data_IF_852024771904
#
_entry.id   IF_852024771904
#
_cell.length_a   1.000
_cell.length_b   1.000
_cell.length_c   1.000
_cell.angle_alpha   90.00
_cell.angle_beta   90.00
_cell.angle_gamma   90.00
#
_symmetry.space_group_name_H-M   'P 1'
#
loop_
_entity.id
_entity.type
_entity.pdbx_description
1 polymer ?
#
# COMPACT_ATOMS: atom_id res chain seq x y z
N UNK A 1 -9.03 -13.80 38.27
CA UNK A 1 -8.62 -14.60 36.91
C UNK A 1 -10.26 -15.73 36.77
N UNK A 2 -11.07 -16.03 37.47
CA UNK A 2 -11.88 -16.79 36.99
C UNK A 2 -12.84 -16.78 35.21
N UNK A 3 -12.65 -15.28 34.75
CA UNK A 3 -13.36 -14.57 34.04
C UNK A 3 -12.93 -15.28 32.38
N UNK A 4 -10.97 -15.17 32.84
CA UNK A 4 -10.09 -15.45 31.35
C UNK A 4 -10.41 -16.96 31.02
N UNK A 5 -10.25 -17.72 32.25
CA UNK A 5 -10.51 -19.09 32.27
C UNK A 5 -12.07 -19.93 31.78
N UNK A 6 -12.74 -19.00 32.39
CA UNK A 6 -14.23 -19.47 31.39
C UNK A 6 -14.42 -18.71 30.18
N UNK A 7 -13.51 -17.71 29.49
CA UNK A 7 -14.05 -17.25 28.24
C UNK A 7 -14.15 -18.36 27.03
N UNK A 8 -14.68 -18.12 26.21
CA UNK A 8 -15.06 -18.76 24.92
C UNK A 8 -13.94 -18.71 24.11
N UNK A 9 -12.44 -19.13 23.91
CA UNK A 9 -11.83 -18.40 22.47
C UNK A 9 -12.27 -18.89 21.16
N UNK A 10 -13.21 -20.15 21.60
CA UNK A 10 -12.84 -21.47 20.04
C UNK A 10 -14.30 -20.47 19.15
N UNK A 11 -15.11 -20.57 20.34
CA UNK A 11 -16.71 -20.17 19.71
C UNK A 11 -16.77 -18.45 19.57
N UNK A 12 -15.56 -17.38 19.82
CA UNK A 12 -15.62 -16.12 19.45
C UNK A 12 -15.07 -15.71 18.15
N UNK A 13 -15.39 -15.42 17.36
CA UNK A 13 -15.57 -14.68 15.92
C UNK A 13 -14.31 -13.61 15.79
N UNK A 14 -14.12 -13.11 16.87
CA UNK A 14 -13.60 -11.87 16.71
C UNK A 14 -11.86 -12.50 16.71
N UNK A 15 -12.02 -13.00 17.67
CA UNK A 15 -10.81 -13.96 18.40
C UNK A 15 -10.37 -14.66 17.27
N UNK A 16 -10.87 -15.17 16.93
CA UNK A 16 -10.60 -16.17 15.71
C UNK A 16 -10.30 -15.96 13.97
N UNK A 17 -10.88 -14.29 14.04
CA UNK A 17 -10.26 -13.72 12.66
C UNK A 17 -8.90 -12.96 13.16
N UNK A 18 -9.02 -12.44 14.49
CA UNK A 18 -7.35 -12.13 15.20
C UNK A 18 -6.40 -12.85 14.82
N UNK A 19 -6.35 -13.63 15.29
CA UNK A 19 -5.47 -15.33 15.39
C UNK A 19 -5.28 -15.67 13.84
N UNK A 20 -6.11 -15.75 12.90
CA UNK A 20 -5.65 -16.21 11.62
C UNK A 20 -5.15 -15.34 11.01
N UNK A 21 -5.34 -14.33 11.31
CA UNK A 21 -4.10 -12.71 10.69
C UNK A 21 -2.69 -12.93 11.43
N UNK A 22 -2.49 -13.85 12.05
CA UNK A 22 -1.28 -13.68 12.71
C UNK A 22 -0.32 -14.43 11.98
N UNK A 23 0.46 -14.59 11.27
CA UNK A 23 1.57 -14.86 10.14
C UNK A 23 3.15 -14.82 10.90
N UNK A 24 3.87 -15.78 11.36
CA UNK A 24 3.33 -17.17 10.72
C UNK A 24 3.03 -17.75 12.13
N UNK A 25 2.25 -18.52 12.25
CA UNK A 25 1.62 -19.34 13.19
C UNK A 25 2.10 -19.54 14.53
N UNK A 26 1.60 -18.45 15.38
CA UNK A 26 3.03 -18.92 16.77
C UNK A 26 2.71 -20.22 17.17
N UNK A 27 3.73 -20.49 18.17
CA UNK A 27 3.65 -22.06 18.79
C UNK A 27 3.20 -21.74 20.26
N UNK A 28 3.14 -20.33 20.49
CA UNK A 28 2.54 -19.90 22.19
C UNK A 28 1.48 -19.64 21.64
N UNK A 29 0.22 -19.75 21.51
CA UNK A 29 -1.20 -19.80 21.22
C UNK A 29 -1.43 -19.05 22.68
N UNK A 30 -1.46 -18.98 24.04
CA UNK A 30 -1.81 -18.55 25.40
C UNK A 30 -1.44 -17.09 25.42
N UNK A 31 -0.01 -16.71 24.73
CA UNK A 31 0.30 -15.72 25.03
C UNK A 31 -0.76 -14.30 23.94
N UNK A 32 -1.26 -15.07 23.31
CA UNK A 32 -1.72 -14.49 22.03
C UNK A 32 -3.51 -14.15 22.94
N UNK A 33 -4.06 -14.81 23.21
CA UNK A 33 -5.31 -15.42 23.73
C UNK A 33 -5.28 -14.44 25.17
N UNK A 34 -4.15 -14.07 25.82
CA UNK A 34 -3.98 -12.99 27.34
C UNK A 34 -3.87 -11.57 26.48
N UNK A 35 -2.92 -11.49 25.45
CA UNK A 35 -3.09 -9.76 24.59
C UNK A 35 -4.04 -9.86 24.07
N UNK A 36 -4.86 -10.40 23.53
CA UNK A 36 -5.86 -10.12 22.52
C UNK A 36 -7.56 -9.79 23.54
N UNK A 37 -7.33 -10.48 24.73
CA UNK A 37 -8.50 -10.79 26.16
C UNK A 37 -8.67 -9.02 26.72
N UNK A 38 -6.43 -9.10 26.86
CA UNK A 38 -6.48 -7.70 27.90
C UNK A 38 -6.84 -6.80 26.81
N UNK A 39 -7.13 -6.56 25.63
CA UNK A 39 -6.92 -5.40 24.91
C UNK A 39 -8.46 -5.08 24.33
N UNK A 40 -9.36 -6.43 24.35
CA UNK A 40 -10.78 -5.97 23.71
C UNK A 40 -11.65 -6.63 24.64
N UNK A 41 -11.23 -7.31 25.82
CA UNK A 41 -12.37 -7.64 27.00
C UNK A 41 -11.96 -6.90 28.32
N UNK A 42 -10.76 -7.26 28.80
CA UNK A 42 -10.66 -6.21 30.00
C UNK A 42 -9.35 -5.72 29.90
N UNK A 43 -9.21 -4.55 30.21
CA UNK A 43 -7.98 -3.83 29.66
C UNK A 43 -7.22 -3.95 31.51
N UNK A 44 -7.87 -4.19 31.94
CA UNK A 44 -7.17 -4.26 33.46
C UNK A 44 -6.76 -6.21 34.13
N UNK A 45 -6.78 -6.49 32.83
CA UNK A 45 -5.96 -8.02 32.91
C UNK A 45 -4.72 -7.96 33.46
N UNK A 46 -4.21 -8.65 34.31
CA UNK A 46 -2.35 -8.43 34.51
C UNK A 46 -2.74 -9.81 34.19
N UNK A 47 -1.03 -9.71 33.00
CA UNK A 47 -0.11 -11.01 32.44
C UNK A 47 0.32 -11.54 32.94
N UNK A 48 1.20 -11.32 33.79
CA UNK A 48 2.35 -11.23 34.68
C UNK A 48 1.91 -12.55 35.87
N UNK A 49 0.58 -12.76 36.55
CA UNK A 49 0.33 -13.57 37.36
C UNK A 49 0.97 -15.28 37.07
N UNK A 50 1.84 -15.87 36.15
CA UNK A 50 1.67 -17.39 36.15
C UNK A 50 2.94 -17.73 36.79
N UNK A 51 3.82 -16.41 37.15
CA UNK A 51 4.79 -17.41 37.47
C UNK A 51 5.17 -17.51 39.17
N UNK A 52 4.22 -17.23 39.99
CA UNK A 52 4.14 -17.17 41.78
C UNK A 52 3.42 -18.26 42.49
N UNK A 53 3.20 -18.97 41.60
CA UNK A 53 2.30 -20.22 42.22
C UNK A 53 3.27 -21.65 42.45
N UNK A 54 4.39 -21.20 43.26
CA UNK A 54 5.40 -22.06 43.68
C UNK A 54 6.18 -22.25 45.02
N UNK A 55 5.67 -20.71 45.66
CA UNK A 55 6.56 -20.22 47.23
C UNK A 55 5.30 -20.12 48.11
N UNK A 56 4.44 -21.45 48.78
CA UNK A 56 3.99 -21.20 49.62
C UNK A 56 3.85 -22.38 50.18
N UNK A 57 4.94 -22.49 50.75
CA UNK A 57 4.96 -23.57 52.28
C UNK A 57 6.32 -23.45 52.88
N UNK A 58 6.55 -22.66 54.07
CA UNK A 58 6.92 -22.43 55.02
C UNK A 58 7.11 -20.37 55.38
N UNK A 59 6.16 -20.73 56.36
CA UNK A 59 5.91 -19.08 56.93
C UNK A 59 5.48 -19.63 58.19
N UNK A 60 6.23 -20.34 59.16
CA UNK A 60 6.03 -20.08 61.04
C UNK A 60 7.14 -20.22 61.32
N UNK A 61 7.52 -19.00 61.87
CA UNK A 61 8.77 -18.56 62.58
C UNK A 61 9.53 -17.69 62.52
N UNK A 62 9.04 -16.27 63.59
CA UNK A 62 10.26 -15.41 63.86
C UNK A 62 9.92 -13.87 63.24
N UNK A 63 8.72 -13.83 64.42
CA UNK A 63 8.48 -12.27 64.81
C UNK A 63 9.51 -12.25 65.52
N UNK A 64 10.75 -11.65 64.92
CA UNK A 64 11.96 -10.75 65.97
C UNK A 64 13.19 -10.66 64.60
N UNK A 65 13.07 -9.11 64.19
CA UNK A 65 14.41 -8.84 63.37
C UNK A 65 13.57 -6.96 62.59
N UNK A 66 12.92 -6.09 63.02
CA UNK A 66 12.22 -5.68 62.43
C UNK A 66 12.61 -4.15 62.22
N UNK A 67 14.17 -4.11 62.62
CA UNK A 67 14.73 -2.81 62.76
C UNK A 67 16.02 -3.06 61.96
N UNK A 68 16.60 -3.29 61.15
CA UNK A 68 17.66 -3.39 60.06
C UNK A 68 17.81 -3.49 58.54
N UNK A 69 16.50 -3.72 58.40
CA UNK A 69 16.15 -3.92 56.74
C UNK A 69 15.62 -2.78 56.23
N UNK A 70 15.30 -1.36 56.99
CA UNK A 70 15.36 -0.22 55.93
C UNK A 70 16.18 0.66 55.32
N UNK A 71 17.75 0.23 55.79
CA UNK A 71 18.68 1.09 54.98
C UNK A 71 19.43 0.19 53.60
N UNK A 72 19.37 -1.59 53.61
CA UNK A 72 19.47 -2.09 52.09
C UNK A 72 18.39 -2.16 50.85
N UNK A 73 17.22 -1.53 51.36
CA UNK A 73 16.08 -1.47 50.48
C UNK A 73 16.22 -0.65 49.29
N UNK A 74 16.80 0.85 50.00
CA UNK A 74 17.08 2.23 48.92
C UNK A 74 18.17 2.13 48.14
N UNK A 75 19.04 0.92 48.39
CA UNK A 75 20.18 0.81 47.06
C UNK A 75 19.72 -0.29 45.74
N UNK A 76 18.66 -1.26 46.22
CA UNK A 76 18.43 -2.41 44.82
C UNK A 76 17.28 -1.56 43.65
N UNK A 77 16.92 -0.06 44.74
CA UNK A 77 15.84 0.08 43.57
C UNK A 77 16.77 1.30 42.74
N UNK A 78 17.84 1.48 42.98
CA UNK A 78 18.39 2.13 42.26
C UNK A 78 19.45 1.48 40.68
N UNK A 79 19.58 0.34 41.31
CA UNK A 79 20.22 -0.76 40.50
C UNK A 79 18.90 -1.31 39.17
N UNK A 80 18.00 -1.52 39.52
CA UNK A 80 16.87 -1.67 38.93
C UNK A 80 16.13 -0.67 37.63
N UNK A 81 16.67 0.63 37.79
CA UNK A 81 16.45 1.42 36.88
C UNK A 81 17.16 1.48 35.67
N UNK A 82 18.40 1.40 36.12
CA UNK A 82 19.15 1.27 35.03
C UNK A 82 19.58 -0.42 33.85
N UNK A 83 18.54 -1.44 34.49
CA UNK A 83 19.06 -2.34 33.65
C UNK A 83 17.40 -2.63 32.51
N UNK A 84 16.57 -1.73 33.29
CA UNK A 84 15.27 -1.36 32.26
C UNK A 84 15.06 -0.15 30.95
N UNK A 85 16.06 0.69 31.38
CA UNK A 85 16.21 1.26 30.24
C UNK A 85 17.14 0.83 29.44
N UNK A 86 18.10 -0.07 29.77
CA UNK A 86 19.03 -0.95 28.44
C UNK A 86 17.97 -1.82 28.00
N UNK A 87 17.19 -2.47 28.34
CA UNK A 87 15.91 -3.31 27.53
C UNK A 87 15.24 -2.77 26.66
N UNK A 88 14.59 -1.53 27.15
CA UNK A 88 13.84 -0.43 25.83
C UNK A 88 14.65 -0.40 24.87
N UNK A 89 15.82 0.40 24.66
CA UNK A 89 16.84 0.81 23.82
C UNK A 89 17.46 -0.72 22.84
N UNK A 90 17.02 -2.16 23.38
CA UNK A 90 17.13 -3.41 22.36
C UNK A 90 16.39 -3.65 21.77
N UNK A 91 14.85 -3.28 21.88
CA UNK A 91 13.72 -3.68 21.87
C UNK A 91 13.27 -2.95 20.80
N UNK A 92 13.70 -1.74 19.74
CA UNK A 92 13.70 -0.58 19.37
C UNK A 92 14.34 -0.56 17.91
N UNK A 93 15.35 -1.52 18.04
CA UNK A 93 16.45 -1.72 16.80
C UNK A 93 16.24 -2.42 15.77
N UNK A 94 15.07 -3.88 16.51
CA UNK A 94 14.93 -4.72 15.29
C UNK A 94 13.92 -4.47 14.26
N UNK A 95 14.98 -3.70 12.94
CA UNK A 95 14.20 -3.00 11.99
C UNK A 95 13.76 -4.46 11.11
N UNK A 96 12.30 -4.26 11.01
CA UNK A 96 11.59 -5.01 9.93
C UNK A 96 12.68 -5.90 8.74
N UNK A 97 13.14 -7.24 9.29
CA UNK A 97 13.75 -7.83 7.55
C UNK A 97 13.27 -8.29 6.75
N UNK A 98 13.18 -7.15 5.64
CA UNK A 98 12.39 -6.67 4.63
C UNK A 98 13.70 -7.77 3.36
N UNK A 99 12.31 -8.63 3.18
CA UNK A 99 12.78 -9.71 1.82
C UNK A 99 13.48 -9.00 1.00
N UNK A 100 14.85 -9.45 1.00
CA UNK A 100 15.89 -8.97 -0.25
C UNK A 100 14.96 -8.71 -2.12
N UNK A 101 14.48 -9.44 -2.18
CA UNK A 101 13.18 -8.81 -3.51
C UNK A 101 12.43 -7.76 -3.69
N UNK A 102 12.06 -7.08 -2.48
CA UNK A 102 11.20 -6.11 -2.11
C UNK A 102 12.44 -5.09 -1.95
N UNK A 103 13.72 -4.93 -1.65
CA UNK A 103 14.68 -4.03 -1.83
C UNK A 103 14.90 -3.75 -2.77
N UNK A 104 15.57 -5.01 -3.46
CA UNK A 104 16.05 -4.66 -4.73
C UNK A 104 14.62 -3.98 -5.85
N UNK A 105 13.92 -4.52 -5.61
CA UNK A 105 12.66 -3.76 -6.84
C UNK A 105 12.11 -2.46 -6.67
N UNK A 106 12.31 -2.01 -5.07
CA UNK A 106 11.87 -0.91 -4.62
C UNK A 106 13.42 0.19 -5.49
N UNK A 107 14.31 -0.21 -4.54
CA UNK A 107 16.08 0.07 -5.14
C UNK A 107 15.51 0.87 -7.23
N UNK A 108 15.32 -0.43 -7.83
CA UNK A 108 14.99 0.17 -9.10
C UNK A 108 13.56 0.68 -8.93
N UNK A 109 12.65 0.70 -8.35
CA UNK A 109 11.67 2.08 -8.85
C UNK A 109 12.49 3.10 -8.32
N UNK A 110 13.10 3.77 -7.45
CA UNK A 110 13.89 4.77 -7.11
C UNK A 110 14.92 5.68 -8.02
N UNK A 111 15.82 4.42 -9.22
CA UNK A 111 16.57 4.62 -9.91
C UNK A 111 15.32 4.77 -11.20
N UNK A 112 14.37 4.38 -11.28
CA UNK A 112 13.45 4.32 -12.90
C UNK A 112 12.89 5.45 -13.05
N UNK A 113 12.25 5.94 -11.49
CA UNK A 113 11.04 6.96 -11.16
C UNK A 113 11.90 8.62 -12.06
N UNK A 114 12.88 8.77 -11.73
CA UNK A 114 13.96 9.78 -12.41
C UNK A 114 13.90 9.46 -13.58
N UNK A 115 14.31 8.77 -14.61
CA UNK A 115 14.40 7.98 -15.81
C UNK A 115 13.36 8.17 -16.33
N UNK A 116 11.91 8.21 -16.13
CA UNK A 116 10.69 7.83 -16.50
C UNK A 116 10.48 9.77 -16.66
N UNK A 117 10.84 10.40 -15.94
CA UNK A 117 10.78 12.00 -16.36
C UNK A 117 11.45 12.72 -16.93
N UNK A 118 12.94 12.45 -17.07
CA UNK A 118 14.03 13.75 -17.11
C UNK A 118 14.93 13.02 -18.84
N UNK A 119 14.78 11.49 -18.55
CA UNK A 119 15.45 11.13 -19.79
C UNK A 119 14.51 11.26 -21.35
N UNK A 120 14.86 12.50 -21.71
CA UNK A 120 14.11 13.19 -22.83
C UNK A 120 13.93 12.67 -24.50
N UNK A 121 15.42 11.50 -24.48
CA UNK A 121 15.97 11.02 -25.44
C UNK A 121 14.75 9.53 -25.96
N UNK A 122 14.16 9.70 -26.86
CA UNK A 122 13.62 8.24 -27.61
C UNK A 122 13.58 7.46 -27.54
N UNK A 123 15.19 7.32 -28.13
CA UNK A 123 15.87 5.98 -28.53
C UNK A 123 16.00 5.22 -26.80
N UNK A 124 16.34 5.25 -25.63
CA UNK A 124 16.10 5.43 -24.52
C UNK A 124 14.94 5.16 -23.40
N UNK A 125 13.92 5.16 -24.64
CA UNK A 125 12.38 5.22 -24.11
C UNK A 125 12.11 3.75 -24.10
N UNK A 126 12.55 3.14 -24.87
CA UNK A 126 12.24 1.52 -25.16
C UNK A 126 13.22 0.87 -23.95
N UNK A 127 13.89 1.36 -23.78
CA UNK A 127 15.05 0.63 -22.49
C UNK A 127 14.58 0.90 -21.20
N UNK A 128 14.13 2.01 -21.06
CA UNK A 128 13.20 2.76 -19.62
C UNK A 128 11.88 2.24 -19.86
N UNK A 129 11.26 1.42 -20.18
CA UNK A 129 9.96 0.79 -20.81
C UNK A 129 10.48 -0.63 -20.50
N UNK A 130 11.27 -1.52 -21.04
CA UNK A 130 11.27 -2.92 -20.76
C UNK A 130 12.23 -2.52 -19.35
N UNK A 131 12.72 -2.17 -18.75
CA UNK A 131 12.98 -1.94 -17.45
C UNK A 131 12.12 -1.98 -16.61
N UNK A 132 10.78 -1.03 -16.69
CA UNK A 132 9.93 -0.84 -16.34
C UNK A 132 8.88 -1.70 -16.06
N UNK A 133 8.68 -2.74 -17.28
CA UNK A 133 7.98 -4.03 -17.17
C UNK A 133 8.50 -4.95 -16.35
N UNK A 134 9.72 -5.55 -16.34
CA UNK A 134 10.59 -6.80 -15.54
C UNK A 134 10.05 -5.92 -13.71
N UNK A 135 10.30 -4.51 -13.66
CA UNK A 135 10.00 -3.97 -12.18
C UNK A 135 8.59 -4.60 -11.96
N UNK A 136 7.63 -4.19 -13.24
CA UNK A 136 6.24 -4.88 -12.51
C UNK A 136 6.56 -6.13 -12.95
N UNK A 137 6.98 -6.93 -13.32
CA UNK A 137 6.58 -8.47 -13.07
C UNK A 137 7.40 -9.10 -11.74
N UNK A 138 8.61 -8.10 -11.39
CA UNK A 138 8.68 -8.26 -10.60
C UNK A 138 7.89 -8.06 -9.16
N UNK A 139 7.62 -6.83 -8.86
CA UNK A 139 6.43 -6.70 -7.97
C UNK A 139 5.57 -8.01 -7.75
N UNK A 140 4.84 -8.31 -9.36
CA UNK A 140 3.53 -8.85 -9.63
C UNK A 140 4.25 -10.76 -9.00
N UNK A 141 5.01 -11.03 -9.48
CA UNK A 141 5.78 -12.36 -8.72
C UNK A 141 5.93 -12.29 -7.19
N UNK A 142 6.68 -10.90 -6.51
CA UNK A 142 6.33 -10.88 -4.96
C UNK A 142 4.88 -10.85 -4.22
N UNK A 143 4.10 -9.96 -5.13
CA UNK A 143 2.62 -9.96 -4.27
C UNK A 143 1.92 -11.56 -4.23
N UNK A 144 1.91 -12.38 -5.79
CA UNK A 144 1.11 -13.47 -6.00
C UNK A 144 1.85 -14.53 -5.91
N UNK A 145 3.55 -14.54 -6.00
CA UNK A 145 4.24 -16.06 -6.21
C UNK A 145 4.02 -16.53 -7.50
N UNK A 146 3.86 -17.74 -7.82
CA UNK A 146 3.99 -18.56 -9.09
C UNK A 146 2.83 -19.48 -9.30
N UNK A 147 1.90 -19.00 -10.30
CA UNK A 147 0.90 -20.08 -10.17
C UNK A 147 0.87 -21.59 -10.08
N UNK A 148 0.20 -22.60 -9.46
CA UNK A 148 0.17 -23.82 -9.27
C UNK A 148 -0.22 -24.13 -10.75
N UNK A 149 0.05 -25.13 -10.79
CA UNK A 149 -0.49 -26.17 -12.14
C UNK A 149 -1.97 -26.45 -12.54
N UNK A 150 -2.85 -26.05 -13.35
CA UNK A 150 -3.82 -26.44 -13.86
C UNK A 150 -4.93 -25.04 -13.30
N UNK A 151 -4.77 -23.94 -12.44
CA UNK A 151 -5.14 -22.86 -12.01
C UNK A 151 -4.84 -21.34 -12.17
N UNK A 152 -4.47 -21.65 -14.17
CA UNK A 152 -3.98 -20.56 -14.75
C UNK A 152 -4.67 -19.51 -14.71
N UNK A 153 -6.19 -19.82 -15.27
CA UNK A 153 -7.23 -18.89 -15.54
C UNK A 153 -7.70 -18.25 -14.44
N UNK A 154 -7.98 -18.25 -13.41
CA UNK A 154 -8.46 -17.57 -12.13
C UNK A 154 -6.94 -17.10 -11.58
N UNK A 155 -5.94 -17.29 -12.00
CA UNK A 155 -4.58 -17.06 -11.63
C UNK A 155 -4.55 -15.47 -12.42
N UNK A 156 -4.63 -15.66 -13.56
CA UNK A 156 -4.90 -14.28 -14.43
C UNK A 156 -5.77 -13.61 -14.55
N UNK A 157 -7.48 -14.04 -14.15
CA UNK A 157 -8.43 -12.81 -13.88
C UNK A 157 -8.05 -12.03 -12.58
N UNK A 158 -7.07 -13.21 -11.19
CA UNK A 158 -6.43 -12.15 -10.29
C UNK A 158 -5.76 -11.38 -10.37
N UNK A 159 -4.98 -11.75 -11.36
CA UNK A 159 -3.47 -10.62 -12.28
C UNK A 159 -4.25 -9.94 -12.56
N UNK A 160 -4.84 -9.46 -13.38
CA UNK A 160 -5.47 -8.48 -13.73
C UNK A 160 -5.94 -7.47 -12.73
N UNK A 161 -6.28 -7.49 -11.51
CA UNK A 161 -6.88 -6.79 -10.50
C UNK A 161 -5.76 -5.97 -10.21
N UNK A 162 -4.17 -6.56 -10.35
CA UNK A 162 -3.13 -5.08 -9.67
C UNK A 162 -3.04 -4.15 -10.32
N UNK A 163 -2.37 -3.51 -9.99
CA UNK A 163 -2.02 -2.25 -10.81
C UNK A 163 -0.91 -2.52 -11.60
N UNK A 164 -0.28 -3.00 -11.20
CA UNK A 164 1.27 -3.71 -11.95
C UNK A 164 1.06 -4.29 -13.22
N UNK A 165 -0.14 -5.52 -13.45
CA UNK A 165 -0.58 -5.95 -14.32
C UNK A 165 -1.03 -5.10 -15.38
N UNK A 166 -2.14 -4.25 -14.80
CA UNK A 166 -2.66 -2.99 -16.14
C UNK A 166 -1.16 -1.84 -16.07
N UNK A 167 -0.45 -1.44 -15.81
CA UNK A 167 1.06 -1.01 -16.13
C UNK A 167 1.81 -1.60 -17.12
N UNK A 168 1.40 -2.80 -17.01
CA UNK A 168 2.22 -4.12 -17.71
C UNK A 168 1.26 -3.89 -19.54
N UNK A 169 0.88 -3.88 -19.40
CA UNK A 169 -0.03 -4.14 -20.80
C UNK A 169 0.09 -2.18 -21.01
N UNK A 170 -0.40 -1.46 -20.13
CA UNK A 170 -0.14 0.25 -20.87
C UNK A 170 1.04 0.16 -21.16
N UNK A 171 2.30 -0.27 -20.74
CA UNK A 171 4.01 0.00 -20.83
C UNK A 171 4.27 -0.62 -22.31
N UNK A 172 3.66 -2.08 -22.38
CA UNK A 172 3.29 -2.53 -24.27
C UNK A 172 2.96 -2.02 -25.09
N UNK A 173 1.95 -0.80 -24.84
CA UNK A 173 1.14 -0.27 -25.98
C UNK A 173 2.42 1.11 -25.96
N UNK A 174 3.08 1.14 -24.80
CA UNK A 174 3.68 2.60 -24.96
C UNK A 174 5.11 2.27 -25.93
N UNK A 175 5.46 1.20 -26.29
CA UNK A 175 6.46 0.66 -27.25
C UNK A 175 6.59 1.23 -28.52
N UNK A 176 5.15 1.63 -29.37
CA UNK A 176 5.28 2.55 -30.20
C UNK A 176 5.02 4.07 -30.03
N UNK A 177 5.11 4.29 -28.90
CA UNK A 177 5.06 5.74 -28.73
C UNK A 177 5.98 6.84 -28.61
N UNK A 178 6.79 7.43 -28.94
CA UNK A 178 8.24 8.22 -28.56
C UNK A 178 7.59 9.55 -28.05
N UNK A 179 6.77 9.95 -26.96
CA UNK A 179 6.14 10.74 -26.22
C UNK A 179 6.33 10.28 -24.49
N UNK A 180 6.79 11.55 -23.45
CA UNK A 180 7.55 10.88 -22.33
C UNK A 180 5.90 11.47 -21.91
N UNK A 181 4.92 12.05 -22.06
CA UNK A 181 4.06 12.54 -21.47
C UNK A 181 3.28 11.26 -21.24
N UNK A 182 3.37 10.27 -22.01
CA UNK A 182 2.59 9.30 -21.77
C UNK A 182 3.51 8.31 -20.83
N UNK A 183 4.19 8.63 -19.88
CA UNK A 183 5.16 8.08 -19.10
C UNK A 183 5.06 8.56 -17.85
N UNK A 184 4.02 9.27 -17.51
CA UNK A 184 3.90 9.95 -16.24
C UNK A 184 3.10 9.40 -15.92
N UNK A 185 1.86 8.29 -15.79
CA UNK A 185 1.03 7.45 -14.88
C UNK A 185 1.63 6.77 -14.33
N UNK A 186 3.15 5.54 -15.51
CA UNK A 186 3.95 4.94 -14.45
C UNK A 186 5.25 5.85 -13.60
N UNK A 187 5.57 6.61 -14.19
CA UNK A 187 6.08 7.49 -12.84
C UNK A 187 6.03 8.24 -12.13
N UNK A 188 4.60 8.07 -11.43
CA UNK A 188 3.56 8.18 -10.32
C UNK A 188 3.70 6.87 -10.26
N UNK A 189 3.39 6.08 -10.43
CA UNK A 189 3.34 4.55 -9.40
C UNK A 189 4.61 4.05 -9.32
N UNK A 190 5.35 4.17 -9.53
CA UNK A 190 6.71 4.26 -9.61
C UNK A 190 7.14 5.15 -8.37
N UNK A 191 6.69 6.47 -8.39
CA UNK A 191 6.82 7.90 -7.34
C UNK A 191 6.42 6.69 -5.82
N UNK A 192 5.28 6.22 -5.68
CA UNK A 192 4.54 6.29 -4.72
C UNK A 192 5.32 4.52 -3.90
N UNK A 193 5.72 3.72 -5.13
CA UNK A 193 6.72 2.64 -4.75
C UNK A 193 7.91 3.03 -4.21
N UNK A 194 8.62 4.17 -4.57
CA UNK A 194 10.17 4.25 -4.27
C UNK A 194 10.33 4.99 -2.44
N UNK A 195 9.03 6.54 -2.48
CA UNK A 195 8.34 6.30 -1.11
C UNK A 195 7.75 5.08 0.04
N UNK A 196 7.69 4.04 -0.80
CA UNK A 196 7.20 3.07 0.49
C UNK A 196 8.37 2.49 0.75
N UNK A 197 9.35 2.24 -0.23
CA UNK A 197 10.41 1.83 0.50
C UNK A 197 11.56 2.71 1.14
N UNK A 198 11.52 4.05 0.62
CA UNK A 198 11.89 4.73 1.84
C UNK A 198 11.74 5.47 2.89
N UNK A 199 10.36 5.08 2.99
CA UNK A 199 9.32 5.35 4.42
C UNK A 199 9.90 4.38 5.81
N UNK A 200 10.31 2.73 4.92
CA UNK A 200 10.83 1.62 5.47
C UNK A 200 11.86 1.46 5.27
N UNK A 201 12.80 1.94 5.07
CA UNK A 201 14.64 2.25 5.08
C UNK A 201 14.93 2.86 5.94
N UNK A 202 14.25 4.32 5.99
CA UNK A 202 14.46 6.21 6.30
C UNK A 202 14.77 5.73 8.22
N UNK A 203 15.73 5.65 8.99
CA UNK A 203 16.29 6.24 10.15
C UNK A 203 15.86 7.61 10.16
N UNK A 204 16.48 8.31 9.84
CA UNK A 204 16.01 9.54 9.86
C UNK A 204 15.32 10.51 9.57
N UNK A 205 14.58 11.56 10.63
CA UNK A 205 13.32 12.27 10.05
C UNK A 205 13.92 13.69 9.29
N UNK A 206 14.32 13.03 7.82
CA UNK A 206 14.68 14.55 7.26
C UNK A 206 13.62 14.87 6.60
N UNK A 207 14.02 15.67 5.36
CA UNK A 207 13.01 16.51 4.48
C UNK A 207 12.36 15.18 3.57
N UNK A 208 12.87 14.13 2.95
CA UNK A 208 13.48 13.18 2.26
C UNK A 208 12.20 12.41 3.32
N UNK A 209 12.41 11.88 3.84
CA UNK A 209 11.64 10.90 4.76
C UNK A 209 10.16 11.97 4.91
N UNK A 210 10.22 13.27 5.56
CA UNK A 210 8.82 13.86 5.06
C UNK A 210 8.07 13.60 4.29
N UNK A 211 8.68 13.91 3.25
CA UNK A 211 8.29 13.67 1.81
C UNK A 211 7.64 12.21 1.24
N UNK A 212 8.27 11.42 1.41
CA UNK A 212 8.21 10.37 1.17
C UNK A 212 6.65 9.86 2.28
N UNK A 213 6.64 10.08 3.36
CA UNK A 213 6.01 10.08 4.16
C UNK A 213 4.10 10.69 3.82
N UNK A 214 4.40 11.78 3.21
CA UNK A 214 3.33 12.15 2.20
C UNK A 214 2.73 11.61 1.19
N UNK A 215 3.95 10.86 0.77
CA UNK A 215 3.13 10.54 -0.31
C UNK A 215 2.63 8.87 0.21
N UNK A 216 2.67 8.80 0.77
CA UNK A 216 2.92 7.34 1.26
C UNK A 216 0.84 7.59 2.02
N UNK A 217 0.68 8.27 2.49
CA UNK A 217 -0.38 8.99 3.17
C UNK A 217 -1.49 9.32 2.37
N UNK A 218 -1.16 10.18 1.47
CA UNK A 218 -1.60 10.49 0.28
C UNK A 218 -1.85 9.20 -0.83
N UNK A 219 -1.33 8.26 -0.94
CA UNK A 219 -0.91 6.76 -1.54
C UNK A 219 -2.37 6.76 -2.34
N UNK A 220 -3.44 6.92 -2.17
CA UNK A 220 -5.01 6.69 -3.16
C UNK A 220 -5.31 7.72 -3.74
N UNK A 221 -4.94 8.75 -3.05
CA UNK A 221 -5.43 9.97 -3.88
C UNK A 221 -4.20 10.46 -5.40
N UNK A 222 -2.93 10.30 -4.99
CA UNK A 222 -1.91 10.00 -6.20
C UNK A 222 -2.26 8.58 -7.31
N UNK A 223 -2.82 7.69 -6.71
CA UNK A 223 -3.01 6.63 -7.63
C UNK A 223 -4.61 6.61 -8.06
N UNK A 224 -5.51 7.97 -8.31
CA UNK A 224 -6.44 8.06 -8.86
C UNK A 224 -6.47 8.94 -9.28
N UNK A 225 -5.39 9.96 -8.98
CA UNK A 225 -4.60 11.21 -9.98
C UNK A 225 -3.99 10.25 -11.03
N UNK A 226 -3.28 9.53 -10.49
CA UNK A 226 -3.25 8.76 -12.09
C UNK A 226 -4.08 8.12 -12.66
N UNK A 227 -4.79 7.62 -12.85
CA UNK A 227 -5.80 7.22 -13.75
C UNK A 227 -6.61 8.06 -14.07
N UNK A 228 -6.51 9.69 -13.24
CA UNK A 228 -7.35 10.93 -14.18
C UNK A 228 -6.77 11.15 -15.53
N UNK A 229 -5.34 11.06 -15.15
CA UNK A 229 -4.28 11.63 -16.33
C UNK A 229 -4.25 10.39 -17.31
N UNK A 230 -4.52 9.06 -16.84
CA UNK A 230 -4.62 8.23 -18.59
C UNK A 230 -5.99 8.47 -19.01
N UNK A 231 -6.99 8.56 -18.32
CA UNK A 231 -8.28 9.58 -19.36
C UNK A 231 -7.78 10.66 -19.83
N UNK A 232 -7.01 11.57 -19.19
CA UNK A 232 -6.64 12.78 -20.54
C UNK A 232 -5.80 12.38 -21.27
N UNK A 233 -5.09 11.78 -21.28
CA UNK A 233 -4.26 11.08 -22.29
C UNK A 233 -4.84 10.36 -23.16
N UNK A 234 -6.10 10.09 -22.71
CA UNK A 234 -6.75 9.36 -24.40
C UNK A 234 -7.47 10.70 -25.17
N UNK A 235 -7.91 11.43 -24.06
CA UNK A 235 -8.32 12.80 -24.91
C UNK A 235 -7.64 13.45 -25.27
N UNK A 236 -6.20 13.44 -25.22
CA UNK A 236 -5.21 14.20 -25.60
C UNK A 236 -4.76 13.33 -27.15
N UNK A 237 -5.06 11.90 -27.63
CA UNK A 237 -4.50 11.19 -28.27
C UNK A 237 -5.71 11.32 -29.19
N UNK A 238 -6.82 11.46 -28.61
CA UNK A 238 -8.32 11.70 -29.76
C UNK A 238 -7.82 12.79 -30.41
N UNK A 239 -8.27 14.36 -29.75
CA UNK A 239 -7.31 15.51 -29.97
C UNK A 239 -6.28 15.45 -30.91
N UNK A 240 -5.49 15.03 -30.38
CA UNK A 240 -3.72 14.26 -31.55
C UNK A 240 -4.12 14.34 -33.05
N UNK A 241 -5.04 13.51 -33.47
CA UNK A 241 -5.27 12.56 -34.42
C UNK A 241 -6.01 13.44 -34.86
N UNK A 242 -6.96 14.27 -34.68
CA UNK A 242 -7.46 15.33 -35.52
C UNK A 242 -6.18 16.64 -36.02
N UNK A 243 -5.23 16.68 -35.38
CA UNK A 243 -4.00 18.03 -35.65
C UNK A 243 -2.83 16.82 -36.18
N UNK A 244 -2.97 15.44 -36.35
CA UNK A 244 -2.28 14.46 -36.92
C UNK A 244 -0.81 14.69 -36.02
N UNK A 245 -1.01 14.60 -34.81
CA UNK A 245 0.05 14.92 -33.67
C UNK A 245 -0.03 13.46 -33.13
N UNK A 246 -0.85 12.55 -33.10
CA UNK A 246 -0.55 11.03 -32.52
C UNK A 246 -1.27 10.41 -33.51
N UNK A 247 -1.40 9.13 -33.26
CA UNK A 247 -1.61 7.91 -34.21
C UNK A 247 -3.36 7.16 -34.04
N UNK A 248 -4.03 7.12 -34.26
CA UNK A 248 -5.17 6.78 -34.57
C UNK A 248 -5.07 5.25 -33.42
N UNK A 249 -4.61 4.07 -33.61
CA UNK A 249 -3.68 3.28 -33.11
C UNK A 249 -3.38 3.90 -31.47
N UNK A 250 -2.71 4.61 -31.23
CA UNK A 250 -2.62 5.19 -29.86
C UNK A 250 -3.72 5.06 -28.92
N UNK A 251 -4.28 5.96 -29.45
CA UNK A 251 -5.70 6.49 -28.83
C UNK A 251 -6.65 4.99 -28.66
N UNK A 252 -6.15 4.11 -30.01
CA UNK A 252 -7.13 2.35 -29.46
C UNK A 252 -6.56 1.65 -28.62
N UNK A 253 -5.11 1.94 -28.75
CA UNK A 253 -4.76 1.34 -27.57
C UNK A 253 -5.07 1.46 -25.72
N UNK A 254 -4.93 3.16 -25.67
CA UNK A 254 -4.87 3.17 -24.35
C UNK A 254 -6.55 3.30 -24.08
N UNK A 255 -7.49 3.85 -25.25
CA UNK A 255 -8.94 3.43 -24.69
C UNK A 255 -9.21 2.19 -24.41
N UNK A 256 -8.21 1.16 -24.66
CA UNK A 256 -8.19 -0.41 -24.26
C UNK A 256 -7.86 -0.86 -23.16
N UNK A 257 -6.95 0.12 -22.70
CA UNK A 257 -6.49 0.03 -21.33
C UNK A 257 -7.30 0.58 -20.23
N UNK A 258 -8.00 1.50 -20.54
CA UNK A 258 -9.17 1.92 -19.35
C UNK A 258 -10.18 1.24 -19.80
N UNK A 259 -10.68 0.45 -20.45
CA UNK A 259 -11.62 -0.13 -20.64
C UNK A 259 -11.55 -1.70 -19.26
N UNK A 260 -10.42 -2.44 -19.70
CA UNK A 260 -9.47 -2.84 -18.79
C UNK A 260 -9.31 -2.80 -17.39
N UNK A 261 -9.09 -1.73 -16.99
CA UNK A 261 -9.02 -0.98 -16.12
C UNK A 261 -10.39 -0.66 -15.35
N UNK A 262 -11.41 0.25 -16.16
CA UNK A 262 -12.89 0.04 -15.36
C UNK A 262 -12.74 -1.56 -14.86
N UNK A 263 -13.11 -2.50 -15.64
CA UNK A 263 -13.50 -3.66 -14.82
C UNK A 263 -12.90 -4.34 -13.27
N UNK A 264 -11.13 -4.01 -13.41
CA UNK A 264 -10.51 -4.51 -12.55
C UNK A 264 -10.02 -3.51 -11.92
N UNK A 265 -9.86 -2.55 -12.06
CA UNK A 265 -9.54 -1.32 -10.64
C UNK A 265 -10.22 -0.69 -10.54
N UNK A 266 -10.63 -0.19 -8.79
CA UNK A 266 -11.97 0.55 -8.23
C UNK A 266 -11.28 1.68 -8.40
N UNK A 267 -10.03 2.28 -8.57
CA UNK A 267 -9.67 3.95 -8.32
C UNK A 267 -10.15 4.47 -9.98
N UNK A 268 -10.02 3.23 -11.49
CA UNK A 268 -10.35 3.90 -12.51
C UNK A 268 -11.61 4.35 -12.48
N UNK A 269 -12.54 3.62 -11.41
CA UNK A 269 -14.02 3.90 -11.34
C UNK A 269 -14.43 5.32 -11.00
N UNK A 270 -13.69 5.32 -9.16
CA UNK A 270 -13.58 6.56 -8.77
C UNK A 270 -13.22 7.49 -9.84
N UNK A 271 -11.95 7.56 -10.34
CA UNK A 271 -11.12 8.62 -11.17
C UNK A 271 -12.55 9.26 -12.50
N UNK A 272 -12.95 8.08 -12.92
CA UNK A 272 -14.16 8.38 -13.91
C UNK A 272 -15.12 8.94 -13.27
N UNK A 273 -15.69 9.10 -12.16
CA UNK A 273 -16.92 9.62 -11.05
C UNK A 273 -16.60 11.19 -11.00
N UNK A 274 -14.99 10.66 -10.69
CA UNK A 274 -14.56 12.38 -9.93
C UNK A 274 -14.76 13.17 -11.54
N UNK A 275 -14.28 12.80 -12.73
CA UNK A 275 -13.94 13.44 -13.60
C UNK A 275 -15.56 13.93 -14.08
N UNK A 276 -16.74 12.85 -14.32
CA UNK A 276 -17.71 12.97 -14.29
C UNK A 276 -18.43 14.15 -13.59
N UNK A 277 -18.24 14.43 -12.28
CA UNK A 277 -19.04 15.20 -11.14
C UNK A 277 -18.30 16.51 -11.40
N UNK A 278 -17.26 16.26 -11.91
CA UNK A 278 -16.34 18.10 -12.22
C UNK A 278 -16.81 18.39 -13.38
N UNK A 279 -17.03 17.32 -14.38
CA UNK A 279 -17.41 17.93 -15.69
C UNK A 279 -19.06 18.25 -15.51
N UNK A 280 -19.64 18.12 -15.05
CA UNK A 280 -20.95 18.54 -15.03
C UNK A 280 -21.38 19.64 -13.89
N UNK A 281 -19.99 19.61 -12.90
CA UNK A 281 -20.28 20.71 -12.18
C UNK A 281 -19.63 22.24 -12.82
N UNK A 282 -18.71 22.06 -13.23
CA UNK A 282 -18.10 23.23 -14.13
C UNK A 282 -18.04 23.43 -15.54
N UNK A 283 -18.42 22.34 -16.00
CA UNK A 283 -19.01 22.60 -17.96
C UNK A 283 -20.47 22.49 -18.07
N UNK A 284 -20.93 21.60 -17.57
CA UNK A 284 -22.81 21.38 -18.11
C UNK A 284 -23.46 22.36 -17.08
N UNK A 285 -23.06 22.51 -16.09
CA UNK A 285 -23.95 23.58 -15.30
C UNK A 285 -23.45 24.87 -15.08
N UNK A 286 -22.49 25.33 -15.80
CA UNK A 286 -21.68 26.36 -15.26
C UNK A 286 -22.36 27.57 -16.68
N UNK A 287 -22.96 28.73 -15.89
CA UNK A 287 -23.96 29.42 -16.88
C UNK A 287 -22.60 30.65 -18.14
N UNK A 288 -21.38 30.76 -16.95
CA UNK A 288 -20.54 30.55 -17.82
C UNK A 288 -19.32 30.35 -18.79
N UNK A 289 -19.94 29.34 -19.24
CA UNK A 289 -19.30 28.51 -20.74
C UNK A 289 -20.28 28.71 -21.69
N UNK A 290 -19.61 29.30 -22.80
CA UNK A 290 -20.54 29.58 -24.08
C UNK A 290 -21.18 28.01 -24.19
N UNK A 291 -22.97 28.13 -24.79
CA UNK A 291 -23.34 27.59 -24.83
C UNK A 291 -23.33 26.09 -25.82
N UNK A 292 -22.33 26.90 -27.04
CA UNK A 292 -21.71 25.64 -27.89
C UNK A 292 -20.48 25.33 -27.81
N UNK A 293 -19.94 25.78 -26.54
CA UNK A 293 -18.79 24.57 -25.82
C UNK A 293 -19.45 23.54 -24.52
N UNK A 294 -20.51 23.77 -24.25
CA UNK A 294 -21.16 22.84 -22.86
C UNK A 294 -21.45 21.76 -24.33
N UNK A 295 -22.35 22.28 -25.20
CA UNK A 295 -22.70 20.78 -26.08
C UNK A 295 -22.02 19.79 -27.17
N UNK A 296 -20.31 20.80 -27.37
CA UNK A 296 -19.65 19.80 -27.87
C UNK A 296 -18.94 19.26 -26.55
N UNK A 297 -18.64 19.23 -25.84
CA UNK A 297 -18.23 18.63 -24.54
C UNK A 297 -18.80 17.61 -23.74
N UNK A 298 -20.28 18.09 -23.96
CA UNK A 298 -21.48 17.23 -23.32
C UNK A 298 -21.65 15.67 -24.74
N UNK A 299 -21.50 16.02 -25.37
CA UNK A 299 -21.53 15.59 -26.55
C UNK A 299 -20.22 14.42 -26.91
N UNK A 300 -18.57 14.91 -26.49
CA UNK A 300 -17.63 13.97 -26.61
C UNK A 300 -17.99 12.96 -24.96
N UNK A 301 -18.21 13.77 -24.17
CA UNK A 301 -18.64 12.97 -22.84
C UNK A 301 -19.36 11.54 -22.73
N UNK A 302 -20.24 12.06 -23.79
CA UNK A 302 -21.83 11.18 -24.07
C UNK A 302 -21.50 10.28 -24.60
N UNK A 303 -20.26 10.17 -25.31
CA UNK A 303 -19.53 9.28 -26.59
C UNK A 303 -18.47 8.73 -25.31
N UNK A 304 -17.67 9.36 -25.06
CA UNK A 304 -17.14 8.27 -24.26
C UNK A 304 -17.53 7.47 -23.27
N UNK A 305 -18.91 7.57 -22.55
CA UNK A 305 -19.72 7.06 -21.51
C UNK A 305 -19.96 5.86 -22.42
N UNK A 306 -20.74 5.81 -23.62
CA UNK A 306 -21.21 5.04 -24.06
C UNK A 306 -20.21 4.14 -24.49
N UNK A 307 -18.87 4.63 -25.23
CA UNK A 307 -17.84 3.52 -25.19
C UNK A 307 -17.98 2.65 -24.39
N UNK A 308 -17.44 2.89 -23.05
CA UNK A 308 -17.71 2.66 -21.71
C UNK A 308 -18.68 1.86 -21.20
N UNK A 309 -19.53 1.67 -21.59
CA UNK A 309 -20.86 0.87 -21.72
C UNK A 309 -20.96 -0.24 -22.51
N UNK A 310 -20.51 0.22 -23.88
CA UNK A 310 -20.85 -1.30 -25.10
C UNK A 310 -19.98 -2.23 -24.83
N UNK A 311 -18.63 -2.07 -24.12
CA UNK A 311 -17.15 -2.58 -24.32
C UNK A 311 -16.81 -3.08 -22.51
#
# INVERSE_FOLDING_TARGET
MEAYSKFDFEGNKEFQQYFSNIFPTPTNVEKYKRNWYKKCIDPNFDVNDKQQSQKQEETKKQEQQQNQQQQQQQQQQQQQQQQQSQQKQNFQRQSPQLPISYVIEGVLKVLYFPALLFLQKPELHKYVNLGSVIICLMALKRLKGIPKKGQYQEYFAQFLKYEFATNIFYMISLFAIDNFVFQLPIALHFLVGAAELWNQLGQDEGFTLRFAQYIVDNRDEILITKQKIEIYLFFYSVIGVFIRKTSIFLGIFIFQNILLKTKCNEKMMIAQSSIRDWYKKNLVENKKVPQFLQNLLALVWKGYEKLITIF
#
